data_IF_926768753668
#
_entry.id   IF_926768753668
#
_cell.length_a   1.000
_cell.length_b   1.000
_cell.length_c   1.000
_cell.angle_alpha   90.00
_cell.angle_beta   90.00
_cell.angle_gamma   90.00
#
_symmetry.space_group_name_H-M   'P 1'
#
loop_
_entity.id
_entity.type
_entity.pdbx_description
1 polymer ?
#
# COMPACT_ATOMS: atom_id res chain seq x y z
N UNK A 1 -16.60 -5.79 12.64
CA UNK A 1 -15.69 -4.96 11.89
C UNK A 1 -15.04 -6.72 11.13
N UNK A 2 -14.56 -7.30 11.67
CA UNK A 2 -13.42 -8.74 11.04
C UNK A 2 -14.95 -9.30 10.29
N UNK A 3 -16.24 -9.72 10.93
CA UNK A 3 -16.93 -10.46 10.03
C UNK A 3 -17.52 -10.08 8.79
N UNK A 4 -17.72 -8.37 8.90
CA UNK A 4 -18.34 -7.69 7.89
C UNK A 4 -17.43 -7.36 6.71
N UNK A 5 -15.89 -7.42 7.24
CA UNK A 5 -14.46 -7.39 5.96
C UNK A 5 -14.37 -8.67 5.55
N UNK A 6 -14.63 -9.61 5.83
CA UNK A 6 -14.74 -11.33 5.16
C UNK A 6 -15.77 -12.03 5.00
N UNK A 7 -17.34 -11.01 4.88
CA UNK A 7 -18.52 -11.51 4.16
C UNK A 7 -18.78 -10.61 3.15
N UNK A 8 -19.45 -9.62 3.59
CA UNK A 8 -19.61 -8.67 2.20
C UNK A 8 -18.72 -8.07 1.32
N UNK A 9 -17.22 -7.60 2.29
CA UNK A 9 -16.17 -6.96 1.47
C UNK A 9 -15.21 -7.50 0.92
N UNK A 10 -14.85 -8.37 1.36
CA UNK A 10 -13.67 -9.35 0.79
C UNK A 10 -14.09 -10.23 -0.90
N UNK A 11 -15.40 -10.95 -0.35
CA UNK A 11 -15.75 -11.43 -1.50
C UNK A 11 -16.26 -10.88 -2.55
N UNK A 12 -17.17 -9.82 -2.58
CA UNK A 12 -17.46 -8.37 -3.56
C UNK A 12 -16.34 -8.01 -3.97
N UNK A 13 -14.87 -7.88 -3.82
CA UNK A 13 -13.84 -7.67 -4.27
C UNK A 13 -12.96 -8.72 -4.71
N UNK A 14 -13.03 -9.80 -4.99
CA UNK A 14 -12.32 -11.03 -4.71
C UNK A 14 -11.24 -11.16 -6.07
N UNK A 15 -11.95 -10.54 -7.28
CA UNK A 15 -11.15 -10.88 -8.29
C UNK A 15 -10.31 -9.10 -8.69
N UNK A 16 -11.17 -8.21 -7.84
CA UNK A 16 -10.51 -6.75 -7.67
C UNK A 16 -8.91 -6.63 -7.97
N UNK A 17 -8.11 -6.29 -9.15
CA UNK A 17 -6.88 -5.78 -9.06
C UNK A 17 -6.76 -4.64 -8.47
N UNK A 18 -5.91 -3.98 -7.28
CA UNK A 18 -5.58 -3.00 -6.12
C UNK A 18 -4.96 -1.86 -7.44
N UNK A 19 -5.53 -0.96 -7.84
CA UNK A 19 -4.46 0.49 -8.47
C UNK A 19 -3.02 0.28 -8.23
N UNK A 20 -2.24 0.69 -7.19
CA UNK A 20 -1.34 0.32 -6.79
C UNK A 20 -0.16 -0.68 -7.30
N UNK A 21 -0.88 -2.27 -7.64
CA UNK A 21 -0.55 -3.37 -8.14
C UNK A 21 -0.44 -3.33 -9.98
N UNK A 22 -1.43 -2.21 -10.53
CA UNK A 22 -1.73 -1.96 -11.60
C UNK A 22 -0.70 -1.38 -12.18
N UNK A 23 -0.18 -0.17 -11.37
CA UNK A 23 0.55 1.02 -11.33
C UNK A 23 2.09 0.05 -11.33
N UNK A 24 1.95 -1.35 -10.33
CA UNK A 24 3.82 -1.77 -10.69
C UNK A 24 3.99 -2.49 -11.66
N UNK A 25 2.66 -3.11 -12.14
CA UNK A 25 3.24 -3.62 -13.60
C UNK A 25 3.20 -2.93 -14.47
N UNK A 26 2.39 -1.63 -14.49
CA UNK A 26 2.88 -0.86 -15.97
C UNK A 26 4.11 0.17 -15.87
N UNK A 27 5.14 -0.16 -14.63
CA UNK A 27 6.25 0.13 -14.39
C UNK A 27 5.69 1.99 -13.96
N UNK A 28 4.36 2.43 -13.69
CA UNK A 28 4.14 3.59 -12.95
C UNK A 28 4.59 3.88 -11.15
N UNK A 29 4.41 5.16 -11.45
CA UNK A 29 4.46 5.69 -9.94
C UNK A 29 3.05 5.52 -9.48
N UNK A 30 3.42 4.84 -7.39
CA UNK A 30 2.02 4.54 -7.17
C UNK A 30 1.98 5.29 -6.01
N UNK A 31 0.66 4.83 -5.32
CA UNK A 31 -0.01 6.33 -3.99
C UNK A 31 0.48 5.98 -3.27
N UNK A 32 1.68 5.11 -2.75
CA UNK A 32 2.41 4.61 -1.58
C UNK A 32 2.55 5.51 -0.54
N UNK A 33 3.29 6.63 -1.16
CA UNK A 33 3.11 8.26 -0.33
C UNK A 33 2.21 8.75 0.01
N UNK A 34 1.16 8.77 -0.90
CA UNK A 34 -0.02 9.37 -0.48
C UNK A 34 -0.68 8.52 0.31
N UNK A 35 -0.35 7.38 0.54
CA UNK A 35 -1.38 6.57 2.04
C UNK A 35 -0.50 6.35 2.77
N UNK A 36 0.05 5.51 2.87
CA UNK A 36 1.26 4.40 4.24
C UNK A 36 1.96 5.86 4.25
N UNK A 37 2.69 6.56 3.68
CA UNK A 37 3.67 7.49 3.44
C UNK A 37 2.93 8.45 4.03
N UNK A 38 1.96 9.18 4.22
CA UNK A 38 1.36 9.92 5.11
C UNK A 38 1.36 9.72 6.69
N UNK A 39 0.69 8.31 6.72
CA UNK A 39 0.92 7.48 8.23
C UNK A 39 2.22 7.50 8.55
N UNK A 40 3.31 6.99 8.03
CA UNK A 40 4.94 7.69 8.45
C UNK A 40 5.27 8.88 9.17
N UNK A 41 4.72 9.81 7.79
CA UNK A 41 5.27 11.38 8.28
C UNK A 41 4.77 11.73 9.73
N UNK A 42 2.99 11.38 10.21
CA UNK A 42 2.73 11.78 11.00
C UNK A 42 2.83 10.63 12.36
N UNK A 43 3.00 9.63 12.05
CA UNK A 43 3.53 8.47 13.22
C UNK A 43 4.89 9.28 13.66
N UNK A 44 5.73 9.21 13.06
CA UNK A 44 7.18 9.97 13.45
C UNK A 44 6.62 11.31 14.23
N UNK A 45 6.25 12.08 13.42
CA UNK A 45 5.88 13.79 13.81
C UNK A 45 5.17 13.48 15.59
N UNK A 46 4.63 12.30 16.07
CA UNK A 46 3.92 12.36 16.86
C UNK A 46 4.50 11.74 18.17
N UNK A 47 6.22 10.95 17.57
CA UNK A 47 6.54 10.33 18.11
C UNK A 47 6.53 8.62 18.56
N UNK A 48 5.19 8.17 17.47
CA UNK A 48 4.72 6.97 17.21
C UNK A 48 5.29 6.21 16.48
N UNK A 49 5.86 4.95 16.64
CA UNK A 49 5.95 3.61 16.22
C UNK A 49 4.61 3.39 15.29
N UNK A 50 4.97 3.10 13.71
CA UNK A 50 3.95 2.16 12.94
C UNK A 50 4.36 1.52 11.72
N UNK A 51 5.45 0.35 12.26
CA UNK A 51 6.13 -0.61 11.96
C UNK A 51 5.71 -1.14 10.78
N UNK A 52 3.94 -1.69 10.62
CA UNK A 52 3.66 -2.11 9.30
C UNK A 52 3.37 -0.97 8.36
N UNK A 53 3.42 0.00 8.85
CA UNK A 53 2.90 1.15 7.31
C UNK A 53 4.66 1.28 7.08
N UNK A 54 5.38 1.33 7.77
CA UNK A 54 6.73 1.33 7.09
C UNK A 54 7.61 0.21 6.56
N UNK A 55 7.16 -0.90 7.00
CA UNK A 55 7.45 -2.12 6.04
C UNK A 55 6.85 -1.95 4.90
N UNK A 56 4.88 -2.08 4.86
CA UNK A 56 4.63 -2.55 3.12
C UNK A 56 4.50 -0.96 2.41
N UNK A 57 5.17 0.18 2.55
CA UNK A 57 5.48 1.31 2.00
C UNK A 57 6.92 1.00 1.60
N UNK A 58 7.85 0.70 2.16
CA UNK A 58 9.54 0.23 1.66
C UNK A 58 9.22 -0.84 0.82
N UNK A 59 8.62 -1.89 1.35
CA UNK A 59 8.11 -2.98 0.12
C UNK A 59 7.70 -2.31 -1.43
N UNK A 60 6.41 -1.77 -1.10
CA UNK A 60 5.89 -1.21 -2.18
C UNK A 60 6.96 -0.51 -3.17
N UNK A 61 7.76 0.52 -2.77
CA UNK A 61 8.71 1.84 -3.14
C UNK A 61 9.74 0.93 -3.45
N UNK A 62 10.57 -0.21 -3.33
CA UNK A 62 11.73 -1.88 -3.70
C UNK A 62 10.82 -1.72 -4.98
N UNK A 63 9.90 -2.40 -5.30
CA UNK A 63 9.23 -3.03 -6.26
C UNK A 63 9.10 -1.91 -7.93
N UNK A 64 8.39 -0.86 -6.91
CA UNK A 64 7.68 0.31 -8.09
C UNK A 64 9.37 0.58 -8.72
N UNK A 65 10.21 0.68 -7.63
CA UNK A 65 11.66 1.53 -8.17
C UNK A 65 12.41 0.05 -8.70
N UNK A 66 11.96 -1.37 -8.80
CA UNK A 66 12.37 -2.18 -9.97
C UNK A 66 11.90 -2.59 -11.24
N UNK A 67 10.87 -1.86 -11.35
CA UNK A 67 9.98 -2.17 -12.57
C UNK A 67 10.81 -0.67 -13.08
N UNK A 68 11.09 0.13 -12.70
CA UNK A 68 11.06 1.19 -13.34
C UNK A 68 12.54 1.38 -14.07
N UNK A 69 13.53 0.28 -13.86
CA UNK A 69 15.03 -0.41 -13.90
C UNK A 69 14.96 -1.57 -15.00
N UNK A 70 14.06 -1.58 -15.91
CA UNK A 70 13.16 -2.82 -16.62
C UNK A 70 12.97 -2.14 -18.08
#
# INVERSE_FOLDING_TARGET
YLKYFYTPLLPSTYEHESSMLQDIRAGRKTEIEALNGVIVRDGHKLGMDVPYNETVRNQILFLQNKSANL
#
